data_IF_798951759932
#
_entry.id   IF_798951759932
#
_cell.length_a   1.000
_cell.length_b   1.000
_cell.length_c   1.000
_cell.angle_alpha   90.00
_cell.angle_beta   90.00
_cell.angle_gamma   90.00
#
_symmetry.space_group_name_H-M   'P 1'
#
loop_
_entity.id
_entity.type
_entity.pdbx_description
1 polymer ?
#
# COMPACT_ATOMS: atom_id res chain seq x y z
N UNK A 1 -32.86 -13.52 -36.01
CA UNK A 1 -31.45 -13.71 -36.30
C UNK A 1 -30.84 -13.19 -35.06
N UNK A 2 -30.55 -13.89 -33.70
CA UNK A 2 -29.66 -13.28 -32.63
C UNK A 2 -28.43 -12.52 -32.93
N UNK A 3 -28.39 -11.50 -32.76
CA UNK A 3 -26.93 -10.79 -32.27
C UNK A 3 -25.73 -11.89 -31.10
N UNK A 4 -24.98 -12.24 -31.70
CA UNK A 4 -24.19 -12.59 -31.13
C UNK A 4 -23.34 -11.50 -30.50
N UNK A 5 -22.86 -11.37 -29.18
CA UNK A 5 -21.90 -10.76 -28.54
C UNK A 5 -20.47 -11.12 -28.89
N UNK A 6 -20.30 -10.10 -29.93
CA UNK A 6 -18.48 -10.31 -30.45
C UNK A 6 -17.37 -10.38 -28.73
N UNK A 7 -17.32 -11.11 -28.74
CA UNK A 7 -16.28 -11.24 -27.57
C UNK A 7 -15.51 -10.23 -27.57
N UNK A 8 -15.39 -9.55 -26.58
CA UNK A 8 -14.42 -8.10 -26.64
C UNK A 8 -12.84 -8.75 -26.61
N UNK A 9 -11.89 -8.47 -27.47
CA UNK A 9 -10.37 -8.72 -27.50
C UNK A 9 -10.11 -8.74 -26.13
N UNK A 10 -9.83 -9.84 -25.45
CA UNK A 10 -8.74 -9.45 -24.24
C UNK A 10 -7.58 -8.57 -23.82
N UNK A 11 -7.05 -7.26 -23.90
CA UNK A 11 -5.79 -6.78 -23.90
C UNK A 11 -4.69 -7.87 -23.30
N UNK A 12 -3.36 -7.87 -24.31
CA UNK A 12 -2.30 -8.31 -23.87
C UNK A 12 -1.03 -7.57 -23.44
N UNK A 13 -1.34 -6.26 -22.87
CA UNK A 13 -0.88 -5.14 -22.73
C UNK A 13 -1.28 -4.86 -20.78
N UNK A 14 -0.18 -5.30 -20.22
CA UNK A 14 -0.57 -5.19 -18.24
C UNK A 14 -1.12 -3.95 -18.47
N UNK A 15 -0.33 -2.71 -18.72
CA UNK A 15 -1.39 -1.27 -18.11
C UNK A 15 -2.69 -1.24 -18.60
N UNK A 16 -2.89 -1.99 -19.54
CA UNK A 16 -4.28 -1.92 -19.84
C UNK A 16 -5.71 -2.41 -18.53
N UNK A 17 -5.15 -3.15 -17.81
CA UNK A 17 -5.79 -4.11 -17.09
C UNK A 17 -5.65 -2.97 -15.33
N UNK A 18 -4.62 -2.45 -14.68
CA UNK A 18 -4.48 -1.59 -13.93
C UNK A 18 -2.67 -0.89 -14.03
N UNK A 19 -2.87 0.27 -13.60
CA UNK A 19 -1.83 0.55 -13.61
C UNK A 19 -0.36 0.11 -12.39
N UNK A 20 -0.37 -0.35 -11.83
CA UNK A 20 0.41 -1.05 -10.67
C UNK A 20 -0.72 -1.74 -9.50
N UNK A 21 0.40 -2.96 -9.24
CA UNK A 21 -0.71 -3.82 -7.98
C UNK A 21 0.54 -3.51 -7.01
N UNK A 22 0.47 -3.44 -5.52
CA UNK A 22 1.19 -3.36 -4.39
C UNK A 22 1.05 -4.68 -3.57
N UNK A 23 2.04 -5.27 -3.31
CA UNK A 23 2.24 -6.06 -2.49
C UNK A 23 3.46 -5.68 -1.24
N UNK A 24 2.61 -5.58 0.36
CA UNK A 24 3.27 -4.77 1.19
C UNK A 24 3.46 -5.80 2.37
N UNK A 25 4.32 -5.21 3.08
CA UNK A 25 4.56 -5.36 4.57
C UNK A 25 4.61 -4.32 5.51
N UNK A 26 3.95 -3.16 6.19
CA UNK A 26 4.36 -2.51 6.99
C UNK A 26 4.81 -2.60 8.46
N UNK A 27 5.25 -1.59 9.10
CA UNK A 27 5.39 -1.33 10.38
C UNK A 27 4.66 0.11 11.02
N UNK A 28 4.18 0.06 11.48
CA UNK A 28 2.90 1.06 12.06
C UNK A 28 3.36 1.46 13.04
N UNK A 29 4.18 3.15 13.69
CA UNK A 29 4.88 3.78 14.81
C UNK A 29 3.39 4.97 15.33
N UNK A 30 3.54 5.13 16.37
CA UNK A 30 2.68 6.07 16.78
C UNK A 30 3.68 6.91 17.37
N UNK A 31 3.83 8.50 17.05
CA UNK A 31 4.64 9.21 17.54
C UNK A 31 3.71 10.00 18.53
N UNK A 32 4.40 10.64 19.65
CA UNK A 32 3.76 11.56 20.84
C UNK A 32 4.31 12.94 20.29
N UNK A 33 3.77 13.72 21.00
CA UNK A 33 4.32 14.99 21.06
C UNK A 33 5.12 15.14 21.85
N UNK A 34 5.74 14.07 22.54
CA UNK A 34 7.25 14.39 22.86
C UNK A 34 8.27 14.49 22.36
N UNK A 35 7.87 13.23 21.18
CA UNK A 35 8.50 12.78 20.00
C UNK A 35 9.19 10.96 20.41
N UNK A 36 8.29 10.46 21.32
CA UNK A 36 8.27 9.18 21.81
C UNK A 36 7.71 8.38 20.66
N UNK A 37 8.40 7.39 19.67
CA UNK A 37 7.92 6.63 19.01
C UNK A 37 7.42 5.33 19.75
N UNK A 38 6.86 5.18 18.94
CA UNK A 38 6.37 3.34 19.76
C UNK A 38 5.33 2.85 18.75
N UNK A 39 6.28 1.48 18.24
CA UNK A 39 5.22 0.67 17.54
C UNK A 39 4.33 0.05 18.13
N UNK A 40 2.99 0.15 17.09
CA UNK A 40 1.79 -0.40 17.48
C UNK A 40 1.27 -1.47 17.03
N UNK A 41 2.19 -1.89 15.61
CA UNK A 41 1.75 -3.40 15.07
C UNK A 41 2.66 -3.19 13.34
N UNK A 42 2.45 -4.54 13.15
CA UNK A 42 2.55 -4.81 11.55
C UNK A 42 1.73 -5.55 10.76
N UNK A 43 1.98 -5.08 9.96
CA UNK A 43 0.32 -5.94 9.08
C UNK A 43 0.98 -6.06 7.45
N UNK A 44 0.37 -7.07 6.59
CA UNK A 44 0.87 -7.54 5.08
C UNK A 44 -0.71 -6.57 4.74
N UNK A 45 -0.07 -6.32 3.79
CA UNK A 45 -1.50 -5.32 2.81
C UNK A 45 -1.35 -5.44 1.07
N UNK A 46 -2.11 -5.82 0.37
CA UNK A 46 -2.30 -5.47 -1.11
C UNK A 46 -3.02 -4.30 -1.58
N UNK A 47 -2.83 -4.25 -2.86
CA UNK A 47 -3.55 -2.87 -3.26
C UNK A 47 -3.68 -3.11 -4.72
N UNK A 48 -4.55 -2.94 -5.63
CA UNK A 48 -4.92 -2.80 -7.32
C UNK A 48 -5.42 -1.21 -7.52
N UNK A 49 -4.29 -0.68 -8.24
CA UNK A 49 -4.73 0.41 -8.78
C UNK A 49 -5.07 0.26 -10.32
N UNK A 50 -6.13 0.70 -10.31
CA UNK A 50 -7.51 0.84 -11.34
C UNK A 50 -6.42 1.71 -12.47
N UNK A 51 -6.34 1.80 -13.77
CA UNK A 51 -6.13 2.42 -14.59
C UNK A 51 -6.86 3.83 -15.09
N UNK A 52 -7.98 3.83 -14.39
CA UNK A 52 -9.23 5.17 -14.22
C UNK A 52 -10.01 4.82 -12.41
N UNK A 53 -10.29 6.26 -12.22
CA UNK A 53 -10.84 5.79 -10.81
C UNK A 53 -12.51 6.61 -11.10
N UNK A 54 -13.44 6.09 -10.82
CA UNK A 54 -14.69 6.12 -11.05
C UNK A 54 -15.12 6.55 -9.76
N UNK A 55 -15.49 7.41 -9.26
CA UNK A 55 -16.76 7.88 -7.93
C UNK A 55 -17.63 7.12 -7.65
N UNK A 56 -18.42 6.66 -9.16
CA UNK A 56 -19.73 6.04 -8.93
C UNK A 56 -19.41 4.50 -8.93
N UNK A 57 -18.45 3.80 -9.49
CA UNK A 57 -18.26 2.25 -9.52
C UNK A 57 -16.80 2.20 -9.54
N UNK A 58 -15.90 0.95 -9.17
CA UNK A 58 -15.34 0.42 -9.25
C UNK A 58 -15.00 -0.59 -10.35
N UNK A 59 -13.78 0.01 -10.54
CA UNK A 59 -13.43 -0.71 -12.32
C UNK A 59 -13.14 -2.48 -11.86
N UNK A 60 -12.29 -2.44 -10.96
CA UNK A 60 -12.02 -4.20 -10.33
C UNK A 60 -12.79 -4.36 -9.63
N UNK A 61 -13.64 -5.67 -9.71
CA UNK A 61 -13.82 -6.69 -9.49
C UNK A 61 -12.70 -7.98 -9.41
N UNK A 62 -13.89 -8.92 -8.60
CA UNK A 62 -13.30 -10.49 -8.09
C UNK A 62 -12.02 -10.40 -7.55
N UNK A 63 -11.49 -9.30 -6.95
CA UNK A 63 -9.71 -9.43 -6.78
C UNK A 63 -10.09 -10.30 -5.43
N UNK A 64 -8.83 -11.13 -6.01
CA UNK A 64 -8.65 -12.18 -5.07
C UNK A 64 -6.54 -12.42 -4.87
N UNK A 65 -6.42 -12.53 -3.58
CA UNK A 65 -4.39 -12.96 -3.67
C UNK A 65 -4.51 -14.03 -3.25
N UNK A 66 -3.76 -15.07 -3.69
CA UNK A 66 -3.19 -16.38 -3.25
C UNK A 66 -1.76 -16.29 -3.34
N UNK A 67 -1.28 -17.18 -1.96
CA UNK A 67 -0.16 -17.12 -1.37
C UNK A 67 -0.06 -18.24 -0.21
N UNK A 68 1.23 -18.61 0.21
CA UNK A 68 1.14 -19.39 1.57
C UNK A 68 0.61 -18.71 2.72
N UNK A 69 0.85 -19.80 3.59
CA UNK A 69 0.30 -19.49 5.09
C UNK A 69 -1.32 -18.87 5.17
N UNK A 70 -1.49 -17.56 5.65
CA UNK A 70 -3.07 -16.81 5.94
C UNK A 70 -3.57 -16.86 4.17
N UNK A 71 -2.63 -16.53 2.84
CA UNK A 71 -3.22 -15.99 1.57
C UNK A 71 -3.39 -18.00 1.31
N UNK A 72 -3.27 -18.80 1.71
CA UNK A 72 -3.41 -19.92 1.31
C UNK A 72 -5.10 -20.24 0.18
N UNK A 73 -6.09 -19.77 1.31
CA UNK A 73 -7.39 -19.77 0.59
C UNK A 73 -7.93 -19.23 -0.33
N UNK A 74 -7.03 -17.97 -0.69
CA UNK A 74 -7.65 -16.69 -1.36
C UNK A 74 -8.08 -15.67 -0.36
N UNK A 75 -7.26 -14.72 -0.39
CA UNK A 75 -7.40 -13.40 0.16
C UNK A 75 -8.34 -12.38 -0.37
N UNK A 76 -9.50 -12.22 -0.52
CA UNK A 76 -10.51 -11.21 -0.70
C UNK A 76 -10.42 -9.51 -0.94
N UNK A 77 -10.06 -8.84 -2.22
CA UNK A 77 -9.57 -7.23 -1.99
C UNK A 77 -11.18 -6.66 -1.60
N UNK A 78 -11.26 -5.45 -1.52
CA UNK A 78 -12.78 -4.88 -1.09
C UNK A 78 -12.99 -4.27 -2.29
N UNK A 79 -14.45 -4.15 -2.34
CA UNK A 79 -14.80 -3.24 -3.39
C UNK A 79 -14.66 -1.79 -3.89
N UNK A 80 -13.68 -1.32 -3.20
CA UNK A 80 -13.29 0.12 -3.21
C UNK A 80 -12.93 0.53 -4.74
N UNK A 81 -13.24 1.44 -4.77
CA UNK A 81 -12.38 2.13 -6.20
C UNK A 81 -11.00 1.76 -6.58
N UNK A 82 -10.11 1.38 -5.26
CA UNK A 82 -8.71 0.82 -5.10
C UNK A 82 -9.37 0.24 -4.12
N UNK A 83 -8.99 -1.25 -4.83
CA UNK A 83 -8.97 -2.50 -4.05
C UNK A 83 -7.95 -2.43 -3.29
N UNK A 84 -8.17 -2.76 -1.76
CA UNK A 84 -7.47 -2.76 -0.69
C UNK A 84 -7.57 -4.49 -0.05
N UNK A 85 -6.61 -4.57 0.48
CA UNK A 85 -6.32 -5.66 1.26
C UNK A 85 -5.35 -5.51 2.56
N UNK A 86 -6.35 -5.71 3.81
CA UNK A 86 -5.04 -5.85 4.70
C UNK A 86 -5.32 -7.20 5.72
N UNK A 87 -4.00 -7.75 5.71
CA UNK A 87 -4.25 -8.64 6.93
C UNK A 87 -4.09 -8.87 7.96
N UNK A 88 -4.34 -10.23 8.65
CA UNK A 88 -3.94 -10.05 10.50
C UNK A 88 -3.08 -8.98 10.46
N UNK A 89 -2.62 -8.26 12.03
CA UNK A 89 -2.27 -7.60 12.45
C UNK A 89 -0.88 -8.02 13.30
N UNK A 90 -0.14 -7.75 13.33
CA UNK A 90 0.69 -8.95 14.30
C UNK A 90 1.72 -7.83 15.16
N UNK A 91 2.57 -8.10 16.37
CA UNK A 91 2.88 -7.29 17.17
C UNK A 91 4.62 -7.49 16.80
N UNK A 92 5.47 -8.27 16.00
CA UNK A 92 6.63 -8.37 15.19
C UNK A 92 6.67 -8.55 14.66
N UNK A 93 8.02 -8.24 13.29
CA UNK A 93 7.97 -8.76 11.92
C UNK A 93 7.94 -10.48 11.65
N UNK A 94 8.38 -11.06 12.96
CA UNK A 94 8.80 -12.45 13.15
C UNK A 94 7.55 -13.09 13.01
N UNK A 95 6.46 -12.81 13.72
CA UNK A 95 5.20 -12.84 13.64
C UNK A 95 4.12 -12.97 12.58
N UNK A 96 4.15 -11.84 11.86
CA UNK A 96 3.47 -11.55 10.41
C UNK A 96 4.69 -12.62 9.52
N UNK A 97 5.72 -12.11 9.40
CA UNK A 97 6.27 -13.12 8.48
C UNK A 97 5.96 -14.85 8.52
N UNK A 98 5.92 -14.95 9.93
CA UNK A 98 4.99 -16.77 9.77
C UNK A 98 3.67 -16.81 9.27
N UNK A 99 2.80 -15.97 9.15
CA UNK A 99 1.49 -16.04 8.68
C UNK A 99 1.57 -15.52 7.18
N UNK A 100 2.51 -14.91 6.74
CA UNK A 100 2.92 -14.53 5.24
C UNK A 100 4.05 -14.46 4.83
N UNK A 101 4.54 -15.38 4.89
CA UNK A 101 5.96 -16.06 4.94
C UNK A 101 6.30 -14.89 3.21
N UNK A 102 7.94 -14.78 3.30
CA UNK A 102 8.49 -13.90 2.73
C UNK A 102 8.93 -14.94 1.25
N UNK A 103 7.96 -14.71 0.06
CA UNK A 103 8.00 -15.47 -1.14
C UNK A 103 6.84 -14.97 -1.94
N UNK A 104 6.58 -15.43 -3.42
CA UNK A 104 5.74 -15.52 -4.38
C UNK A 104 4.01 -15.61 -3.89
N UNK A 105 3.61 -14.25 -3.89
CA UNK A 105 1.80 -14.05 -4.28
C UNK A 105 1.40 -13.81 -5.61
N UNK A 106 0.22 -14.24 -5.56
CA UNK A 106 -0.04 -14.14 -7.12
C UNK A 106 -1.54 -13.11 -7.15
N UNK A 107 -2.59 -11.93 -8.07
CA UNK A 107 -3.33 -11.25 -8.41
C UNK A 107 -3.81 -11.98 -9.03
N UNK A 108 -5.20 -12.21 -8.95
CA UNK A 108 -6.65 -12.44 -9.80
C UNK A 108 -7.37 -11.62 -9.66
N UNK A 109 -8.24 -10.65 -10.72
CA UNK A 109 -9.13 -9.85 -11.12
C UNK A 109 -9.26 -9.68 -12.55
N UNK A 110 -10.55 -9.25 -11.99
CA UNK A 110 -11.15 -8.52 -13.39
C UNK A 110 -11.29 -7.27 -13.38
N UNK A 111 -11.41 -6.73 -14.75
CA UNK A 111 -11.50 -5.39 -14.81
C UNK A 111 -12.23 -4.78 -16.90
N UNK A 112 -12.39 -4.26 -16.77
CA UNK A 112 -13.19 -3.70 -18.44
C UNK A 112 -12.38 -4.43 -19.64
N UNK A 113 -10.89 -4.42 -19.55
CA UNK A 113 -10.25 -4.56 -20.00
C UNK A 113 -9.87 -6.29 -20.67
N UNK A 114 -10.44 -7.40 -19.18
CA UNK A 114 -10.64 -8.90 -19.24
C UNK A 114 -10.10 -9.18 -17.85
N UNK A 115 -9.94 -10.39 -17.86
CA UNK A 115 -9.21 -10.78 -16.34
C UNK A 115 -7.65 -11.34 -16.56
N UNK A 116 -7.63 -10.43 -15.27
CA UNK A 116 -5.79 -10.44 -14.84
C UNK A 116 -5.99 -11.71 -14.09
N UNK A 117 -5.01 -13.01 -14.31
CA UNK A 117 -4.73 -14.14 -13.78
C UNK A 117 -3.56 -14.46 -12.85
N UNK A 118 -3.13 -15.19 -11.96
CA UNK A 118 -2.22 -15.44 -11.07
C UNK A 118 -0.87 -13.95 -11.25
N UNK A 119 -1.22 -13.07 -11.61
CA UNK A 119 -0.03 -12.09 -11.51
C UNK A 119 1.05 -12.50 -10.39
N UNK A 120 2.27 -12.84 -10.69
CA UNK A 120 3.34 -12.83 -9.52
C UNK A 120 3.14 -11.33 -9.31
N UNK A 121 3.90 -11.39 -7.53
CA UNK A 121 4.14 -10.59 -6.44
C UNK A 121 5.32 -11.27 -5.72
N UNK A 122 6.47 -11.06 -5.70
CA UNK A 122 7.48 -11.88 -4.46
C UNK A 122 8.38 -10.57 -3.52
N UNK A 123 8.20 -11.35 -1.99
CA UNK A 123 8.95 -10.73 -1.07
C UNK A 123 10.43 -11.48 -1.54
N UNK A 124 11.26 -10.75 -1.84
CA UNK A 124 12.50 -11.49 -2.01
C UNK A 124 13.85 -10.70 -0.70
N UNK A 125 13.70 -12.07 0.43
CA UNK A 125 14.50 -11.12 1.20
C UNK A 125 16.33 -11.46 0.87
N UNK A 126 16.90 -10.17 0.95
CA UNK A 126 18.56 -10.89 1.49
C UNK A 126 18.60 -11.48 2.53
N UNK A 127 19.60 -12.43 2.14
CA UNK A 127 20.25 -13.91 3.26
C UNK A 127 20.93 -12.49 4.37
N UNK A 128 20.55 -12.67 5.51
CA UNK A 128 21.41 -11.73 6.92
C UNK A 128 20.78 -10.29 6.46
N UNK A 129 20.03 -9.75 5.73
CA UNK A 129 19.44 -8.99 5.97
C UNK A 129 17.83 -8.80 6.58
N UNK A 130 17.94 -7.24 7.09
CA UNK A 130 17.10 -6.84 8.55
C UNK A 130 16.38 -5.58 7.42
N UNK A 131 15.01 -5.99 7.12
CA UNK A 131 14.23 -5.25 6.11
C UNK A 131 13.38 -4.21 6.94
N UNK A 132 13.63 -4.19 8.30
CA UNK A 132 12.77 -3.27 8.90
C UNK A 132 13.27 -1.93 8.80
N UNK A 133 12.52 -1.03 8.59
CA UNK A 133 13.00 0.59 8.38
C UNK A 133 13.50 1.00 9.29
N UNK A 134 12.58 0.75 10.80
CA UNK A 134 13.11 1.57 11.79
C UNK A 134 11.92 2.69 12.03
N UNK A 135 11.47 3.25 12.79
CA UNK A 135 10.62 4.29 12.79
C UNK A 135 11.07 5.15 11.99
N UNK A 136 10.52 6.55 11.62
CA UNK A 136 10.41 7.63 10.88
C UNK A 136 10.23 8.11 11.50
N UNK A 137 11.08 9.45 12.26
CA UNK A 137 10.45 10.88 13.06
C UNK A 137 10.18 11.80 11.68
N UNK A 138 8.41 12.10 12.44
CA UNK A 138 7.79 13.46 11.90
C UNK A 138 8.19 14.90 12.30
N UNK A 139 8.66 15.76 11.61
CA UNK A 139 8.91 17.11 11.99
C UNK A 139 8.45 18.30 11.91
N UNK A 140 7.35 19.05 12.10
CA UNK A 140 6.26 20.14 12.15
C UNK A 140 7.24 21.08 11.93
N UNK A 141 6.80 22.18 11.35
CA UNK A 141 7.52 23.67 11.19
C UNK A 141 7.02 24.75 10.30
N UNK A 142 6.74 25.55 11.73
CA UNK A 142 6.18 26.92 11.10
C UNK A 142 7.00 27.95 12.02
N UNK A 143 6.72 29.12 11.02
CA UNK A 143 7.78 30.21 11.16
C UNK A 143 9.51 29.79 11.49
N UNK A 144 9.56 28.74 10.78
CA UNK A 144 10.97 28.28 10.60
C UNK A 144 11.36 27.54 12.00
N UNK A 145 10.55 27.65 13.07
CA UNK A 145 10.66 26.66 14.47
C UNK A 145 10.06 25.42 14.41
N UNK A 146 10.51 24.57 15.20
CA UNK A 146 9.96 22.81 15.49
C UNK A 146 8.07 23.48 16.06
N UNK A 147 7.17 23.11 15.42
CA UNK A 147 5.81 23.28 16.15
C UNK A 147 5.63 22.00 16.41
N UNK A 148 4.73 22.60 17.52
CA UNK A 148 4.18 21.14 18.47
C UNK A 148 2.79 20.83 17.68
N UNK A 149 2.79 19.84 17.74
CA UNK A 149 1.11 19.20 16.90
C UNK A 149 -0.27 19.55 17.16
N UNK A 150 0.32 19.61 18.82
CA UNK A 150 -1.48 20.05 19.74
C UNK A 150 -1.27 22.10 19.64
N UNK A 151 -0.68 22.39 18.85
CA UNK A 151 -0.92 24.07 18.78
C UNK A 151 -0.40 24.90 17.52
N UNK A 152 -0.75 23.80 16.39
CA UNK A 152 -0.34 24.44 15.05
C UNK A 152 -1.35 25.72 14.73
N UNK A 153 -0.72 26.58 14.54
CA UNK A 153 -1.73 28.01 13.47
C UNK A 153 -1.96 27.90 12.79
N UNK A 154 -3.06 27.98 12.04
CA UNK A 154 -3.70 27.75 11.20
C UNK A 154 -3.65 28.66 10.16
N UNK A 155 -3.28 30.40 10.58
CA UNK A 155 -2.93 31.06 9.51
C UNK A 155 -1.53 31.01 8.94
N UNK A 156 -1.06 29.80 9.24
CA UNK A 156 0.40 29.85 9.10
C UNK A 156 0.68 28.53 8.52
N UNK A 157 1.90 28.47 7.36
CA UNK A 157 1.94 27.43 6.75
C UNK A 157 3.06 26.17 7.34
N UNK A 158 2.44 24.93 7.30
CA UNK A 158 2.91 23.91 8.12
C UNK A 158 4.23 23.10 7.00
N UNK A 159 5.15 23.25 7.41
CA UNK A 159 6.37 22.57 6.42
C UNK A 159 6.14 20.99 7.40
N UNK A 160 5.81 20.33 6.63
CA UNK A 160 6.17 18.55 6.86
C UNK A 160 7.62 18.28 6.95
N UNK A 161 8.30 17.96 7.65
CA UNK A 161 9.57 16.82 7.10
C UNK A 161 9.28 15.93 7.82
N UNK A 162 10.47 14.90 7.95
CA UNK A 162 11.18 13.76 8.34
C UNK A 162 12.41 13.02 8.56
N UNK A 163 12.65 12.58 9.56
CA UNK A 163 13.95 11.70 9.52
C UNK A 163 14.68 11.14 8.31
N UNK A 164 16.07 10.78 7.55
CA UNK A 164 16.37 9.96 7.07
C UNK A 164 15.76 8.23 6.90
N UNK A 165 15.84 7.72 5.79
CA UNK A 165 14.99 6.90 5.44
C UNK A 165 16.55 5.65 6.18
N UNK A 166 16.55 5.02 6.41
CA UNK A 166 18.47 4.11 6.66
C UNK A 166 18.37 3.17 6.00
N UNK A 167 17.03 2.55 5.42
CA UNK A 167 16.76 2.00 3.70
C UNK A 167 16.38 2.06 2.82
N UNK A 168 16.30 1.47 1.84
CA UNK A 168 15.90 1.44 0.56
C UNK A 168 16.70 1.55 -0.49
N UNK A 169 16.81 1.46 -1.50
CA UNK A 169 17.62 1.23 -2.95
C UNK A 169 16.68 1.60 -4.03
N UNK A 170 17.59 2.65 -4.50
CA UNK A 170 17.38 3.03 -6.04
C UNK A 170 16.64 1.52 -6.81
N UNK A 171 15.58 1.47 -7.45
CA UNK A 171 14.87 0.56 -8.18
C UNK A 171 15.55 0.52 -10.11
N UNK A 172 16.94 -0.51 -9.99
CA UNK A 172 17.73 -0.80 -11.18
C UNK A 172 16.74 -0.39 -12.35
N UNK A 173 15.20 -1.50 -12.01
CA UNK A 173 14.64 -1.56 -13.21
C UNK A 173 13.57 0.36 -13.73
N UNK A 174 13.93 1.20 -12.65
CA UNK A 174 13.10 2.85 -12.75
C UNK A 174 11.80 2.34 -12.50
N UNK A 175 11.43 1.68 -12.16
CA UNK A 175 9.54 0.91 -12.15
C UNK A 175 9.33 1.96 -11.26
N UNK A 176 9.77 1.90 -10.14
CA UNK A 176 9.38 3.04 -9.16
C UNK A 176 10.84 3.22 -8.27
N UNK A 177 11.04 4.76 -7.87
CA UNK A 177 12.26 4.75 -6.92
C UNK A 177 11.04 5.25 -5.59
N UNK A 178 11.29 3.91 -4.42
CA UNK A 178 11.21 4.58 -3.02
C UNK A 178 9.70 5.37 -2.92
N UNK A 179 8.46 4.74 -3.38
CA UNK A 179 7.62 5.73 -3.00
C UNK A 179 7.18 5.93 -1.75
N UNK A 180 7.00 7.23 -1.08
CA UNK A 180 6.38 7.80 -0.01
C UNK A 180 4.90 8.34 -0.38
N UNK A 181 4.08 7.85 0.88
CA UNK A 181 3.02 8.46 0.34
C UNK A 181 2.81 9.45 1.98
N UNK A 182 2.34 10.74 1.93
CA UNK A 182 2.04 11.52 3.32
C UNK A 182 0.55 11.33 3.29
N UNK A 183 -0.08 10.82 3.91
CA UNK A 183 -1.63 10.99 4.23
C UNK A 183 -1.67 12.11 5.31
N UNK A 184 -2.55 13.25 4.72
CA UNK A 184 -2.89 14.26 6.12
C UNK A 184 -4.08 14.04 5.86
N UNK A 185 -4.83 14.04 7.45
CA UNK A 185 -6.34 14.39 8.07
C UNK A 185 -6.51 15.16 9.21
N UNK A 186 -7.57 15.51 9.14
CA UNK A 186 -8.38 15.90 9.96
C UNK A 186 -8.52 15.46 11.51
N UNK A 187 -8.75 15.96 12.68
CA UNK A 187 -9.07 15.11 14.11
C UNK A 187 -10.25 14.01 14.14
N UNK A 188 -11.06 14.30 13.09
CA UNK A 188 -12.10 13.54 12.39
C UNK A 188 -11.68 12.16 11.95
N UNK A 189 -10.34 12.36 10.84
CA UNK A 189 -10.20 11.59 10.09
C UNK A 189 -10.53 11.69 8.72
N UNK A 190 -10.76 12.85 8.61
CA UNK A 190 -11.32 13.18 7.21
C UNK A 190 -10.27 13.64 6.75
N UNK A 191 -9.86 13.13 5.21
CA UNK A 191 -8.53 13.69 4.40
C UNK A 191 -8.69 15.37 4.35
N UNK A 192 -7.57 16.05 4.24
CA UNK A 192 -7.28 17.32 3.96
C UNK A 192 -6.97 17.84 2.60
N UNK A 193 -7.98 18.35 2.01
CA UNK A 193 -8.01 18.87 0.30
C UNK A 193 -7.62 19.77 0.28
#
# INVERSE_FOLDING_TARGET
MGNIPTAQAQSSVPSDFADYVVLGKSINHRQLTSGQLTLLNTVFFAEIFPTDLHPDSPLVENGVLFGPGDASKGLQFSNDNIPFLAGAREMTIAGLTARFPDTTYTFSFDTPSGSVTNLPATFIRKPGANNNPGPIEIILIQDNMKANSNSIDPDQDVKVMWSDFSKGASDPNGIIDDMIYVILGNCMGDEIN
#
